data_IF_385489973148
#
_entry.id   IF_385489973148
#
_cell.length_a   1.000
_cell.length_b   1.000
_cell.length_c   1.000
_cell.angle_alpha   90.00
_cell.angle_beta   90.00
_cell.angle_gamma   90.00
#
_symmetry.space_group_name_H-M   'P 1'
#
loop_
_entity.id
_entity.type
_entity.pdbx_description
1 polymer ?
#
# COMPACT_ATOMS: atom_id res chain seq x y z
N UNK A 1 25.61 -28.50 -14.96
CA UNK A 1 24.51 -29.45 -14.60
C UNK A 1 24.17 -28.76 -13.46
N UNK A 2 23.58 -27.33 -13.35
CA UNK A 2 23.40 -26.80 -12.13
C UNK A 2 22.34 -25.77 -12.43
N UNK A 3 22.25 -25.67 -13.15
CA UNK A 3 21.05 -24.83 -13.52
C UNK A 3 19.67 -24.80 -14.39
N UNK A 4 19.64 -26.20 -14.32
CA UNK A 4 18.17 -26.77 -14.88
C UNK A 4 17.02 -26.02 -13.92
N UNK A 5 16.70 -25.01 -14.31
CA UNK A 5 14.86 -24.84 -13.89
C UNK A 5 14.06 -25.91 -13.48
N UNK A 6 13.70 -26.18 -12.57
CA UNK A 6 12.53 -27.02 -12.40
C UNK A 6 11.49 -26.64 -13.01
N UNK A 7 10.54 -27.66 -13.67
CA UNK A 7 9.03 -27.43 -14.48
C UNK A 7 9.66 -25.76 -15.08
N UNK A 8 10.44 -25.62 -16.48
CA UNK A 8 10.39 -24.44 -17.01
C UNK A 8 8.74 -24.03 -17.45
N UNK A 9 8.20 -24.45 -18.07
CA UNK A 9 6.96 -24.66 -19.02
C UNK A 9 5.98 -24.29 -18.19
N UNK A 10 5.70 -24.65 -17.10
CA UNK A 10 4.13 -24.88 -15.94
C UNK A 10 4.89 -23.61 -15.15
N UNK A 11 5.59 -23.45 -14.80
CA UNK A 11 5.66 -22.13 -13.64
C UNK A 11 6.41 -20.77 -14.20
N UNK A 12 6.63 -20.99 -15.23
CA UNK A 12 7.26 -19.16 -16.32
C UNK A 12 6.57 -18.18 -15.64
N UNK A 13 4.75 -18.28 -15.63
CA UNK A 13 3.71 -16.50 -15.55
C UNK A 13 4.16 -16.78 -13.87
N UNK A 14 4.42 -17.82 -13.18
CA UNK A 14 4.15 -17.79 -11.42
C UNK A 14 5.29 -17.09 -11.01
N UNK A 15 6.38 -17.29 -11.96
CA UNK A 15 7.58 -17.18 -11.00
C UNK A 15 8.35 -16.00 -11.85
N UNK A 16 7.73 -15.16 -12.88
CA UNK A 16 7.89 -13.91 -13.06
C UNK A 16 7.41 -13.49 -12.41
N UNK A 17 5.96 -13.18 -12.51
CA UNK A 17 5.34 -12.60 -11.05
C UNK A 17 6.02 -12.43 -9.79
N UNK A 18 6.59 -13.64 -8.91
CA UNK A 18 7.38 -13.51 -7.97
C UNK A 18 8.38 -12.86 -8.32
N UNK A 19 9.07 -12.87 -8.98
CA UNK A 19 10.45 -12.14 -9.37
C UNK A 19 10.24 -10.80 -9.62
N UNK A 20 9.35 -10.62 -10.12
CA UNK A 20 8.73 -8.81 -10.69
C UNK A 20 8.49 -7.93 -8.83
N UNK A 21 7.45 -9.02 -8.56
CA UNK A 21 6.92 -8.72 -6.97
C UNK A 21 7.80 -8.10 -5.96
N UNK A 22 8.90 -9.28 -6.15
CA UNK A 22 9.58 -8.98 -5.17
C UNK A 22 10.72 -8.51 -5.49
N UNK A 23 11.19 -8.34 -6.50
CA UNK A 23 12.43 -7.29 -7.41
C UNK A 23 12.04 -5.76 -6.80
N UNK A 24 10.49 -5.87 -7.32
CA UNK A 24 10.24 -4.42 -7.12
C UNK A 24 9.85 -3.66 -6.12
N UNK A 25 9.44 -4.68 -5.02
CA UNK A 25 9.44 -4.18 -3.71
C UNK A 25 10.63 -3.95 -3.01
N UNK A 26 11.70 -4.74 -3.43
CA UNK A 26 13.21 -4.73 -2.94
C UNK A 26 13.97 -3.77 -3.53
N UNK A 27 13.53 -3.26 -4.57
CA UNK A 27 14.13 -2.12 -4.86
C UNK A 27 13.40 -1.02 -4.72
N UNK A 28 12.45 -0.72 -4.51
CA UNK A 28 11.54 0.29 -3.74
C UNK A 28 12.31 0.34 -2.06
N UNK A 29 12.81 -0.74 -1.50
CA UNK A 29 13.40 -0.36 -0.44
C UNK A 29 14.46 -0.15 -0.02
N UNK A 30 15.25 -0.59 -1.15
CA UNK A 30 17.23 0.27 -1.69
C UNK A 30 16.84 1.58 -1.68
N UNK A 31 16.16 1.74 -3.11
CA UNK A 31 15.66 3.40 -3.01
C UNK A 31 15.33 4.34 -1.53
N UNK A 32 14.21 3.90 -1.24
CA UNK A 32 14.00 4.32 0.16
C UNK A 32 15.09 4.38 1.47
N UNK A 33 15.85 3.16 1.60
CA UNK A 33 17.01 3.12 2.09
C UNK A 33 18.32 4.19 1.57
N UNK A 34 18.54 3.99 0.69
CA UNK A 34 19.53 5.19 0.28
C UNK A 34 19.18 6.69 0.21
N UNK A 35 17.82 6.91 0.21
CA UNK A 35 17.22 8.03 0.52
C UNK A 35 17.62 8.30 2.18
N UNK A 36 17.32 7.94 2.69
CA UNK A 36 17.20 7.90 4.25
C UNK A 36 18.90 7.88 4.66
N UNK A 37 19.67 7.57 4.12
CA UNK A 37 21.27 7.58 4.61
C UNK A 37 21.73 8.09 3.69
N UNK A 38 21.41 9.34 3.16
CA UNK A 38 22.01 10.51 2.43
C UNK A 38 22.32 11.69 3.58
N UNK A 39 22.60 11.37 4.62
CA UNK A 39 22.72 12.53 5.86
C UNK A 39 23.64 11.99 6.46
N UNK A 40 24.22 13.12 7.29
CA UNK A 40 25.63 13.54 8.03
C UNK A 40 26.76 12.31 7.32
N UNK A 41 27.37 11.54 7.88
CA UNK A 41 28.75 10.54 7.89
C UNK A 41 28.64 9.85 6.70
N UNK A 42 27.29 9.34 6.34
CA UNK A 42 26.58 8.69 5.22
C UNK A 42 27.14 8.73 4.18
N UNK A 43 26.62 10.30 3.82
CA UNK A 43 27.27 11.17 2.50
C UNK A 43 28.75 10.82 2.37
N UNK A 44 29.50 11.15 3.41
CA UNK A 44 31.38 11.78 2.57
C UNK A 44 31.63 10.69 2.69
N UNK A 45 32.74 11.02 1.72
CA UNK A 45 33.36 10.25 0.29
C UNK A 45 34.19 9.23 1.13
N UNK A 46 34.72 7.86 1.26
CA UNK A 46 35.52 6.96 1.93
C UNK A 46 36.81 6.85 1.07
N UNK A 47 36.83 6.83 -0.21
CA UNK A 47 37.50 6.88 -1.11
C UNK A 47 37.33 7.82 -2.36
N UNK A 48 37.82 8.61 -3.25
CA UNK A 48 38.01 9.28 -3.93
C UNK A 48 38.47 8.18 -5.04
N UNK A 49 37.66 7.45 -5.90
CA UNK A 49 37.67 7.39 -7.21
C UNK A 49 38.71 5.77 -6.90
N UNK A 50 37.71 4.47 -7.07
CA UNK A 50 38.22 3.62 -7.54
C UNK A 50 38.08 3.15 -9.07
N UNK A 51 37.12 4.16 -9.79
CA UNK A 51 36.77 4.00 -10.97
C UNK A 51 36.87 5.54 -11.59
N UNK A 52 37.46 6.50 -11.43
CA UNK A 52 37.49 7.90 -11.75
C UNK A 52 36.61 8.51 -10.73
N UNK A 53 36.85 10.14 -10.74
CA UNK A 53 36.50 10.98 -9.92
C UNK A 53 34.76 11.19 -9.78
N UNK A 54 34.25 10.56 -10.78
CA UNK A 54 32.72 10.70 -11.12
C UNK A 54 31.57 9.35 -10.40
N UNK A 55 32.37 8.64 -9.78
CA UNK A 55 31.98 7.69 -8.92
C UNK A 55 32.73 7.58 -7.01
N UNK A 56 32.97 8.55 -6.65
CA UNK A 56 33.09 8.31 -4.98
C UNK A 56 32.58 7.35 -4.35
N UNK A 57 33.14 5.95 -3.74
CA UNK A 57 32.61 5.16 -2.78
C UNK A 57 32.08 5.69 -1.69
N UNK A 58 31.19 6.50 -1.36
CA UNK A 58 30.43 7.30 -0.34
C UNK A 58 29.76 5.00 0.32
N UNK A 59 30.04 5.08 1.78
CA UNK A 59 29.08 4.38 2.62
C UNK A 59 27.71 3.98 2.29
N UNK A 60 27.53 5.03 1.85
CA UNK A 60 25.76 4.52 0.97
C UNK A 60 25.56 3.83 0.11
N UNK A 61 26.75 4.55 -0.54
CA UNK A 61 26.14 2.93 -2.37
C UNK A 61 27.18 1.78 -1.89
N UNK A 62 27.88 1.33 -1.14
CA UNK A 62 28.39 0.35 -0.76
C UNK A 62 27.46 -0.85 -0.09
N UNK A 63 26.29 -0.18 0.80
CA UNK A 63 25.90 -0.69 1.70
C UNK A 63 24.62 -0.82 0.35
N UNK A 64 24.14 0.41 0.11
CA UNK A 64 22.99 0.07 -0.95
C UNK A 64 23.15 -1.25 -2.35
N UNK A 65 24.64 -1.30 -2.38
CA UNK A 65 24.77 -2.21 -3.71
C UNK A 65 24.76 -3.63 -3.19
N UNK A 66 25.60 -3.92 -1.67
CA UNK A 66 25.47 -5.11 -1.19
C UNK A 66 23.98 -5.65 -0.94
N UNK A 67 23.55 -4.77 -0.38
CA UNK A 67 22.05 -4.58 -0.40
C UNK A 67 21.19 -5.32 -1.34
N UNK A 68 21.17 -4.79 -2.92
CA UNK A 68 20.61 -5.17 -4.04
C UNK A 68 21.34 -6.50 -4.70
N UNK A 69 22.34 -7.25 -4.20
CA UNK A 69 23.25 -8.03 -4.48
C UNK A 69 22.61 -9.52 -3.54
N UNK A 70 22.32 -9.33 -1.89
CA UNK A 70 21.70 -10.32 -1.19
C UNK A 70 20.59 -9.99 -1.83
N UNK A 71 19.41 -8.89 -1.98
CA UNK A 71 18.30 -9.18 -1.89
C UNK A 71 18.14 -9.83 -3.63
N UNK A 72 19.03 -9.86 -4.34
CA UNK A 72 18.92 -10.59 -5.90
C UNK A 72 18.96 -11.88 -5.77
N UNK A 73 20.22 -12.26 -4.56
CA UNK A 73 20.39 -13.61 -4.17
C UNK A 73 19.01 -14.61 -3.81
N UNK A 74 18.63 -13.58 -2.61
CA UNK A 74 17.40 -13.99 -1.91
C UNK A 74 16.40 -14.41 -2.99
N UNK A 75 15.73 -13.59 -4.00
CA UNK A 75 15.41 -13.40 -5.13
C UNK A 75 15.11 -14.95 -6.20
N UNK A 76 16.32 -14.99 -6.38
CA UNK A 76 16.65 -16.15 -7.30
C UNK A 76 16.77 -17.36 -6.46
N UNK A 77 17.00 -17.04 -5.21
CA UNK A 77 16.85 -18.63 -4.45
C UNK A 77 15.34 -18.92 -3.88
N UNK A 78 14.22 -17.82 -3.86
CA UNK A 78 12.81 -18.24 -3.78
C UNK A 78 12.07 -18.63 -4.56
N UNK A 79 12.75 -18.00 -5.61
CA UNK A 79 12.43 -18.25 -7.39
C UNK A 79 12.08 -19.82 -7.81
N UNK A 80 13.43 -20.40 -7.15
CA UNK A 80 13.82 -21.37 -7.65
C UNK A 80 13.50 -22.78 -6.37
N UNK A 81 13.24 -22.64 -5.56
CA UNK A 81 12.65 -22.71 -4.45
C UNK A 81 11.35 -24.06 -4.76
N UNK A 82 11.56 -25.23 -4.82
CA UNK A 82 10.71 -26.34 -5.19
C UNK A 82 9.10 -26.32 -4.53
N UNK A 83 9.63 -26.23 -3.00
CA UNK A 83 7.95 -26.03 -2.31
C UNK A 83 7.06 -24.64 -2.68
N UNK A 84 7.59 -23.43 -3.19
CA UNK A 84 6.68 -21.99 -3.59
C UNK A 84 6.27 -22.65 -4.79
N UNK A 85 7.62 -23.02 -6.04
CA UNK A 85 6.94 -22.86 -7.31
C UNK A 85 5.93 -24.44 -7.13
N UNK A 86 5.43 -25.46 -6.50
CA UNK A 86 4.52 -26.49 -6.41
C UNK A 86 3.38 -25.64 -5.53
N UNK A 87 3.89 -24.71 -4.90
CA UNK A 87 2.26 -24.19 -4.27
C UNK A 87 1.86 -23.51 -4.73
N UNK A 88 2.68 -22.41 -5.92
CA UNK A 88 1.72 -21.80 -6.76
C UNK A 88 0.78 -22.53 -7.85
N UNK A 89 2.09 -23.68 -8.63
CA UNK A 89 1.39 -24.41 -10.03
C UNK A 89 -0.17 -24.90 -9.50
N UNK A 90 -0.15 -25.21 -8.60
CA UNK A 90 -1.37 -25.84 -6.86
C UNK A 90 -2.32 -25.09 -7.22
N UNK A 91 -1.84 -23.32 -6.74
CA UNK A 91 -3.23 -22.52 -6.43
C UNK A 91 -3.11 -21.78 -8.00
N UNK A 92 -2.42 -21.87 -8.79
CA UNK A 92 -2.96 -21.38 -10.27
C UNK A 92 -4.05 -22.67 -10.92
N UNK A 93 -3.98 -23.68 -10.49
CA UNK A 93 -4.47 -24.64 -10.89
C UNK A 93 -6.00 -25.05 -10.05
N UNK A 94 -6.26 -24.54 -8.74
CA UNK A 94 -6.98 -24.72 -7.98
C UNK A 94 -7.92 -23.03 -8.30
N UNK A 95 -7.04 -22.04 -9.22
CA UNK A 95 -8.00 -21.02 -9.51
C UNK A 95 -8.61 -20.76 -10.62
N UNK A 96 -8.27 -21.97 -11.80
CA UNK A 96 -8.54 -22.02 -12.74
C UNK A 96 -10.27 -22.78 -12.45
N UNK A 97 -10.38 -23.54 -11.21
CA UNK A 97 -11.60 -24.66 -11.03
C UNK A 97 -12.88 -23.47 -10.55
N UNK A 98 -12.36 -22.04 -9.87
CA UNK A 98 -13.35 -21.21 -9.90
C UNK A 98 -14.27 -20.30 -10.76
N UNK A 99 -15.74 -21.26 -10.67
CA UNK A 99 -16.14 -20.31 -11.89
C UNK A 99 -16.50 -19.08 -11.64
N UNK A 100 -15.57 -18.00 -12.38
CA UNK A 100 -15.97 -16.43 -12.15
C UNK A 100 -17.42 -16.20 -12.38
N UNK A 101 -18.04 -15.84 -12.17
CA UNK A 101 -19.45 -15.14 -12.61
C UNK A 101 -19.37 -14.03 -13.75
N UNK A 102 -19.93 -14.31 -14.65
CA UNK A 102 -19.85 -13.60 -15.96
C UNK A 102 -19.74 -12.04 -15.43
N UNK A 103 -19.09 -11.08 -16.47
CA UNK A 103 -18.71 -9.61 -15.72
C UNK A 103 -20.06 -8.46 -15.90
N UNK A 104 -21.05 -8.88 -16.66
CA UNK A 104 -22.38 -8.62 -16.17
C UNK A 104 -23.08 -8.61 -14.80
N UNK A 105 -23.01 -9.74 -14.37
CA UNK A 105 -23.64 -9.86 -12.76
C UNK A 105 -22.71 -9.51 -11.95
N UNK A 106 -21.12 -9.53 -12.09
CA UNK A 106 -20.78 -8.69 -11.31
C UNK A 106 -20.92 -6.95 -11.13
N UNK A 107 -21.03 -6.45 -12.54
CA UNK A 107 -21.60 -4.81 -12.29
C UNK A 107 -22.83 -4.55 -11.91
N UNK A 108 -23.37 -5.84 -12.12
CA UNK A 108 -25.27 -5.53 -11.39
C UNK A 108 -25.12 -5.69 -9.88
N UNK A 109 -24.35 -6.89 -9.36
CA UNK A 109 -24.55 -6.71 -8.00
C UNK A 109 -23.56 -5.72 -7.44
N UNK A 110 -22.33 -5.10 -7.90
CA UNK A 110 -21.63 -3.28 -7.99
C UNK A 110 -22.41 -2.23 -7.62
N UNK A 111 -23.78 -2.35 -8.61
CA UNK A 111 -24.51 -1.37 -8.81
C UNK A 111 -25.35 -1.36 -7.71
N UNK A 112 -26.09 -2.23 -7.42
CA UNK A 112 -26.57 -2.48 -6.20
C UNK A 112 -26.27 -1.78 -5.05
N UNK A 113 -25.21 -2.32 -4.45
CA UNK A 113 -24.46 -2.11 -3.20
C UNK A 113 -24.48 -0.17 -3.33
N UNK A 114 -23.71 -0.25 -4.46
CA UNK A 114 -23.38 1.26 -4.84
C UNK A 114 -24.58 1.98 -4.61
N UNK A 115 -26.29 1.72 -5.22
CA UNK A 115 -27.15 2.33 -4.56
C UNK A 115 -27.38 1.93 -3.37
N UNK A 116 -27.78 1.49 -2.76
CA UNK A 116 -27.94 1.34 -1.21
C UNK A 116 -26.55 2.19 -0.60
N UNK A 117 -25.70 2.20 -1.14
CA UNK A 117 -24.63 2.98 -0.25
C UNK A 117 -25.17 4.57 -0.07
N UNK A 118 -25.48 4.90 -1.94
CA UNK A 118 -26.34 6.17 -1.41
C UNK A 118 -27.05 6.43 -1.05
N UNK A 119 -28.14 5.77 -0.95
CA UNK A 119 -28.94 5.81 -0.61
C UNK A 119 -29.15 5.64 1.01
N UNK A 120 -28.33 5.39 1.86
CA UNK A 120 -27.41 5.59 3.19
C UNK A 120 -27.09 6.65 3.76
N UNK A 121 -26.34 7.14 2.55
CA UNK A 121 -25.84 8.45 2.69
C UNK A 121 -26.65 9.48 2.53
N UNK A 122 -27.40 9.55 1.71
CA UNK A 122 -28.28 10.18 1.60
C UNK A 122 -29.43 10.53 3.14
N UNK A 123 -29.42 9.21 3.80
CA UNK A 123 -30.39 9.15 5.23
C UNK A 123 -29.70 9.41 6.15
N UNK A 124 -28.86 9.29 6.35
CA UNK A 124 -27.45 10.06 7.23
C UNK A 124 -27.38 11.43 7.07
N UNK A 125 -27.17 11.57 6.08
CA UNK A 125 -26.75 13.17 5.58
C UNK A 125 -28.46 14.19 5.89
N UNK A 126 -29.47 13.74 5.55
CA UNK A 126 -30.60 14.35 6.39
C UNK A 126 -30.93 14.15 7.87
N UNK A 127 -30.51 13.38 8.56
CA UNK A 127 -30.13 12.96 9.89
C UNK A 127 -29.50 14.04 10.83
N UNK A 128 -28.08 13.79 10.02
CA UNK A 128 -27.05 14.97 10.33
C UNK A 128 -27.93 16.22 10.63
N UNK A 129 -28.11 16.80 9.29
CA UNK A 129 -28.87 17.62 8.97
C UNK A 129 -29.69 18.40 10.02
N UNK A 130 -30.73 17.41 9.98
CA UNK A 130 -31.86 17.21 11.08
C UNK A 130 -31.48 17.67 12.77
N UNK A 131 -29.97 17.55 12.93
CA UNK A 131 -29.71 17.20 14.33
C UNK A 131 -29.03 18.41 14.60
N UNK A 132 -28.12 18.84 13.48
CA UNK A 132 -27.31 20.33 13.36
C UNK A 132 -28.27 21.11 13.38
N UNK A 133 -29.45 21.34 12.94
CA UNK A 133 -30.38 22.24 12.91
C UNK A 133 -31.29 22.38 14.63
N UNK A 134 -31.41 21.03 15.09
CA UNK A 134 -31.77 21.09 15.97
C UNK A 134 -31.25 21.71 17.31
N UNK A 135 -29.55 20.98 17.11
CA UNK A 135 -28.31 21.55 18.50
C UNK A 135 -28.20 23.25 17.85
N UNK A 136 -28.40 23.97 16.64
CA UNK A 136 -28.28 25.48 16.96
C UNK A 136 -29.58 25.95 17.29
N UNK A 137 -30.62 25.36 17.03
CA UNK A 137 -32.12 26.16 17.37
C UNK A 137 -31.90 26.25 18.72
N UNK A 138 -32.10 24.78 19.35
CA UNK A 138 -32.85 24.35 21.09
C UNK A 138 -31.95 23.99 21.75
N UNK A 139 -30.59 23.72 21.57
CA UNK A 139 -29.24 23.92 22.50
C UNK A 139 -28.80 24.98 23.31
N UNK A 140 -28.73 26.94 22.88
CA UNK A 140 -28.71 27.55 23.26
C UNK A 140 -29.37 27.74 24.18
N UNK A 141 -30.75 27.46 24.31
CA UNK A 141 -31.70 27.60 24.87
C UNK A 141 -31.75 27.04 26.18
N UNK A 142 -31.13 25.74 26.23
CA UNK A 142 -31.22 24.35 27.42
C UNK A 142 -29.90 24.88 27.77
N UNK A 143 -28.52 25.40 27.31
CA UNK A 143 -27.77 26.01 27.93
C UNK A 143 -28.10 27.34 29.35
N UNK A 144 -28.75 28.18 28.43
CA UNK A 144 -28.84 29.04 29.46
C UNK A 144 -30.04 28.73 30.51
N UNK A 145 -31.50 28.36 30.50
CA UNK A 145 -32.08 27.46 30.90
C UNK A 145 -31.18 26.30 32.66
N UNK A 146 -30.55 25.77 31.50
CA UNK A 146 -29.57 24.98 32.84
C UNK A 146 -28.38 25.75 33.50
N UNK A 147 -28.55 27.10 33.57
CA UNK A 147 -27.01 27.82 34.24
C UNK A 147 -26.38 27.65 34.05
N UNK A 148 -25.37 26.85 32.83
CA UNK A 148 -24.06 26.71 32.36
C UNK A 148 -23.62 27.95 31.50
N UNK A 149 -24.51 28.86 30.92
CA UNK A 149 -24.12 30.01 30.66
C UNK A 149 -24.80 31.38 30.97
N UNK A 150 -23.84 32.11 30.83
CA UNK A 150 -24.51 33.49 31.32
C UNK A 150 -25.35 34.23 30.11
N UNK A 151 -26.30 35.09 29.96
CA UNK A 151 -27.19 35.54 29.07
C UNK A 151 -26.70 36.69 28.45
N UNK A 152 -25.38 37.54 28.62
CA UNK A 152 -24.98 38.47 28.16
C UNK A 152 -24.47 37.86 26.31
N UNK A 153 -24.32 37.18 26.35
CA UNK A 153 -23.27 36.37 24.85
C UNK A 153 -24.31 36.09 23.90
N UNK A 154 -25.64 36.07 23.93
CA UNK A 154 -26.89 35.91 22.71
C UNK A 154 -27.06 37.33 22.24
N UNK A 155 -26.84 38.57 22.25
CA UNK A 155 -27.15 39.78 22.08
C UNK A 155 -26.14 40.28 20.63
N UNK A 156 -25.06 39.90 20.34
CA UNK A 156 -24.24 40.24 19.38
C UNK A 156 -23.82 39.41 17.87
N UNK A 157 -24.79 39.80 17.05
CA UNK A 157 -24.63 38.89 15.94
C UNK A 157 -25.26 39.25 14.68
N UNK A 158 -25.22 41.10 14.50
CA UNK A 158 -26.12 41.20 13.06
C UNK A 158 -25.18 41.06 12.31
#
# INVERSE_FOLDING_TARGET
>A
MALELYKPEEATRSRGLLAVLAGGLSLFGVLSLYDYLSVGFWDDDLVHGLLGDEFPLSPRVILAAVLILTCALVIYLLANNHKIVDFLIATEKELEKVSWPPKHEVISSSIAVCVTTVVLAAYLGLVDFGLVQFKDSVWPKLEVAIGLKAPEDVGGGS
#
